data_IF_964614028243
#
_entry.id   IF_964614028243
#
_cell.length_a   1.000
_cell.length_b   1.000
_cell.length_c   1.000
_cell.angle_alpha   90.00
_cell.angle_beta   90.00
_cell.angle_gamma   90.00
#
_symmetry.space_group_name_H-M   'P 1'
#
loop_
_entity.id
_entity.type
_entity.pdbx_description
1 polymer ?
#
# COMPACT_ATOMS: atom_id res chain seq x y z
N UNK A 1 -61.56 -12.85 28.33
CA UNK A 1 -61.35 -11.44 27.50
C UNK A 1 -59.65 -11.44 27.66
N UNK A 2 -59.34 -10.94 26.49
CA UNK A 2 -58.52 -11.15 26.38
C UNK A 2 -57.54 -9.49 26.24
N UNK A 3 -57.29 -8.98 27.37
CA UNK A 3 -56.84 -7.36 27.57
C UNK A 3 -55.77 -7.71 27.74
N UNK A 4 -55.15 -6.41 26.83
CA UNK A 4 -53.46 -6.22 27.02
C UNK A 4 -53.09 -5.64 28.39
N UNK A 5 -51.79 -6.65 29.31
CA UNK A 5 -51.59 -5.87 30.57
C UNK A 5 -50.51 -4.47 30.18
N UNK A 6 -50.17 -4.23 29.13
CA UNK A 6 -49.51 -2.96 29.20
C UNK A 6 -50.26 -1.79 28.77
N UNK A 7 -51.94 -2.29 29.31
CA UNK A 7 -52.86 -1.00 28.86
C UNK A 7 -53.22 -0.89 30.39
N UNK A 8 -53.46 -2.15 31.34
CA UNK A 8 -54.39 -2.09 32.95
C UNK A 8 -52.92 -1.51 33.90
N UNK A 9 -53.62 -0.56 34.36
CA UNK A 9 -52.29 0.53 35.00
C UNK A 9 -51.66 0.20 36.60
N UNK A 10 -52.19 -1.29 37.08
CA UNK A 10 -51.84 -1.95 38.10
C UNK A 10 -50.42 -2.82 37.65
N UNK A 11 -50.27 -3.16 36.53
CA UNK A 11 -49.66 -4.47 35.92
C UNK A 11 -48.22 -4.06 35.96
N UNK A 12 -47.55 -5.00 36.46
CA UNK A 12 -45.85 -4.65 36.51
C UNK A 12 -45.55 -4.74 35.07
N UNK A 13 -45.81 -4.46 33.88
CA UNK A 13 -45.79 -4.61 32.18
C UNK A 13 -46.56 -2.90 32.03
N UNK A 14 -47.40 -3.08 32.64
CA UNK A 14 -47.99 -0.93 32.28
C UNK A 14 -46.76 -0.16 33.20
N UNK A 15 -46.10 -1.11 34.13
CA UNK A 15 -45.17 -0.32 35.22
C UNK A 15 -43.95 -0.02 34.49
N UNK A 16 -43.43 -0.61 33.93
CA UNK A 16 -42.55 -0.79 32.91
C UNK A 16 -42.32 -0.04 32.02
N UNK A 17 -43.31 -0.15 31.39
CA UNK A 17 -43.54 0.72 30.15
C UNK A 17 -43.19 2.45 29.83
N UNK A 18 -44.77 2.36 30.85
CA UNK A 18 -44.96 4.35 31.80
C UNK A 18 -42.97 4.35 32.53
N UNK A 19 -42.31 3.57 33.29
CA UNK A 19 -41.25 4.03 33.92
C UNK A 19 -41.86 4.27 35.40
N UNK A 20 -42.83 3.49 35.87
CA UNK A 20 -43.66 3.92 37.07
C UNK A 20 -42.92 3.46 38.03
N UNK A 21 -41.60 3.52 38.77
CA UNK A 21 -41.21 3.01 40.48
C UNK A 21 -40.43 3.00 39.88
N UNK A 22 -39.31 3.53 38.79
CA UNK A 22 -38.04 2.66 38.14
C UNK A 22 -37.00 3.64 39.02
N UNK A 23 -36.33 3.61 40.19
CA UNK A 23 -35.29 3.84 41.33
C UNK A 23 -34.01 4.19 40.85
N UNK A 24 -34.09 3.26 39.92
CA UNK A 24 -32.52 2.64 39.58
C UNK A 24 -32.32 3.62 38.69
N UNK A 25 -31.91 4.27 38.56
CA UNK A 25 -30.76 5.19 37.22
C UNK A 25 -30.50 4.44 36.62
N UNK A 26 -30.99 3.96 35.40
CA UNK A 26 -30.39 2.79 34.38
C UNK A 26 -28.92 3.56 33.43
N UNK A 27 -27.97 2.52 34.62
CA UNK A 27 -26.81 3.53 33.95
C UNK A 27 -26.80 2.96 32.88
N UNK A 28 -26.47 3.97 31.79
CA UNK A 28 -26.10 4.23 30.54
C UNK A 28 -24.86 3.03 30.23
N UNK A 29 -25.11 2.13 29.56
CA UNK A 29 -23.61 1.51 29.10
C UNK A 29 -22.99 2.09 28.17
N UNK A 30 -21.96 2.92 29.48
CA UNK A 30 -21.10 3.96 28.52
C UNK A 30 -20.17 3.17 27.50
N UNK A 31 -20.35 3.08 26.14
CA UNK A 31 -19.27 2.14 25.44
C UNK A 31 -18.19 2.98 25.50
N UNK A 32 -17.09 2.45 26.10
CA UNK A 32 -15.49 2.98 26.30
C UNK A 32 -15.28 3.32 25.04
N UNK A 33 -14.60 4.30 24.41
CA UNK A 33 -13.73 4.20 23.19
C UNK A 33 -12.27 4.96 23.70
N UNK A 34 -11.87 4.16 23.42
CA UNK A 34 -10.41 4.46 23.55
C UNK A 34 -9.80 4.71 22.46
N UNK A 35 -8.70 5.46 22.10
CA UNK A 35 -8.31 5.79 20.76
C UNK A 35 -6.56 6.54 21.53
N UNK A 36 -5.63 5.40 20.96
CA UNK A 36 -4.51 6.08 21.39
C UNK A 36 -3.36 6.19 20.44
N UNK A 37 -2.91 7.14 20.00
CA UNK A 37 -1.44 7.37 19.49
C UNK A 37 -0.51 8.49 20.17
N UNK A 38 0.82 8.64 19.79
CA UNK A 38 1.95 8.41 19.12
C UNK A 38 2.59 8.42 20.38
N UNK A 39 3.86 7.29 19.87
CA UNK A 39 4.77 6.87 21.22
C UNK A 39 5.99 7.44 20.22
N UNK A 40 7.14 7.39 20.69
CA UNK A 40 8.89 7.70 20.20
C UNK A 40 9.01 6.30 19.67
N UNK A 41 10.04 6.15 18.65
CA UNK A 41 10.49 4.39 18.42
C UNK A 41 11.72 4.34 18.51
N UNK A 42 12.27 3.72 18.74
CA UNK A 42 14.17 3.16 19.15
C UNK A 42 14.38 3.48 17.64
N UNK A 43 15.70 4.97 17.89
CA UNK A 43 16.12 6.15 16.76
C UNK A 43 15.40 6.96 15.94
N UNK A 44 14.24 7.39 16.96
CA UNK A 44 13.39 8.45 16.23
C UNK A 44 12.74 9.02 16.97
N UNK A 45 12.70 9.88 17.68
CA UNK A 45 11.90 10.86 18.72
C UNK A 45 10.83 10.96 18.36
N UNK A 46 9.73 11.73 19.38
CA UNK A 46 8.55 11.97 19.02
C UNK A 46 8.13 13.18 18.31
N UNK A 47 9.24 13.74 18.10
CA UNK A 47 9.53 15.56 18.16
C UNK A 47 9.76 15.03 16.36
N UNK A 48 10.73 14.49 16.34
CA UNK A 48 11.32 13.72 14.60
C UNK A 48 10.11 13.46 13.77
N UNK A 49 9.47 12.29 14.78
CA UNK A 49 8.09 11.42 13.99
C UNK A 49 6.88 13.12 13.38
N UNK A 50 6.43 13.84 14.32
CA UNK A 50 5.70 14.78 14.34
C UNK A 50 6.14 15.86 13.22
N UNK A 51 7.86 16.12 13.16
CA UNK A 51 8.18 17.36 12.29
C UNK A 51 8.05 16.67 10.56
N UNK A 52 8.54 15.46 10.37
CA UNK A 52 8.29 14.96 9.22
C UNK A 52 6.96 14.66 8.63
N UNK A 53 5.63 14.25 9.42
CA UNK A 53 4.67 13.94 9.38
C UNK A 53 3.72 15.70 8.81
N UNK A 54 4.38 16.53 9.64
CA UNK A 54 3.47 18.18 9.52
C UNK A 54 3.99 18.55 8.67
N UNK A 55 5.09 18.25 7.71
CA UNK A 55 5.57 18.80 6.59
C UNK A 55 4.64 18.83 5.36
N UNK A 56 4.72 20.12 5.05
CA UNK A 56 3.40 20.96 3.86
C UNK A 56 3.67 20.10 2.82
N UNK A 57 2.50 19.79 2.12
CA UNK A 57 2.48 19.04 0.85
C UNK A 57 3.71 19.46 -0.04
N UNK A 58 3.83 20.22 -0.34
CA UNK A 58 4.60 21.13 -1.42
C UNK A 58 5.67 20.68 -0.88
N UNK A 59 6.89 20.58 0.08
CA UNK A 59 8.18 20.18 0.62
C UNK A 59 7.87 18.81 0.61
N UNK A 60 6.75 17.83 0.39
CA UNK A 60 6.76 16.71 0.06
C UNK A 60 6.98 16.39 -1.29
N UNK A 61 5.66 17.18 -2.21
CA UNK A 61 5.84 17.24 -3.85
C UNK A 61 7.27 17.54 -4.50
N UNK A 62 7.86 18.58 -3.69
CA UNK A 62 9.62 19.06 -4.39
C UNK A 62 10.48 17.67 -4.03
N UNK A 63 10.49 17.05 -2.81
CA UNK A 63 11.68 16.02 -2.62
C UNK A 63 11.01 14.99 -3.17
N UNK A 64 9.48 14.60 -3.50
CA UNK A 64 9.17 13.30 -4.50
C UNK A 64 9.77 13.46 -5.71
N UNK A 65 9.84 15.33 -6.27
CA UNK A 65 10.22 15.20 -7.95
C UNK A 65 11.92 15.47 -7.68
N UNK A 66 12.37 15.31 -7.08
CA UNK A 66 13.71 15.44 -6.92
C UNK A 66 14.08 14.17 -6.80
N UNK A 67 13.72 13.35 -6.56
CA UNK A 67 14.21 11.57 -6.35
C UNK A 67 13.84 11.04 -7.12
N UNK A 68 12.84 11.53 -7.88
CA UNK A 68 11.98 10.99 -9.35
C UNK A 68 13.48 11.43 -10.62
N UNK A 69 13.80 12.74 -10.13
CA UNK A 69 14.69 13.20 -11.37
C UNK A 69 16.13 12.81 -11.00
N UNK A 70 16.54 12.19 -9.81
CA UNK A 70 17.57 11.63 -9.39
C UNK A 70 17.66 9.95 -9.79
N UNK A 71 16.71 9.30 -10.00
CA UNK A 71 16.43 8.29 -10.60
C UNK A 71 16.44 7.70 -11.63
N UNK A 72 15.57 9.01 -12.84
CA UNK A 72 15.74 9.05 -14.39
C UNK A 72 17.35 9.06 -14.22
N UNK A 73 17.87 9.96 -13.88
CA UNK A 73 19.41 10.72 -14.42
C UNK A 73 20.20 8.95 -14.31
N UNK A 74 20.06 8.47 -13.01
CA UNK A 74 20.92 7.32 -12.51
C UNK A 74 20.67 5.85 -13.54
N UNK A 75 19.66 5.96 -13.97
CA UNK A 75 19.05 4.86 -14.90
C UNK A 75 19.56 5.52 -16.29
N UNK A 76 19.20 6.87 -16.84
CA UNK A 76 19.90 7.33 -18.19
C UNK A 76 21.39 6.58 -17.99
N UNK A 77 22.48 7.25 -16.99
CA UNK A 77 23.79 6.53 -16.95
C UNK A 77 24.00 5.64 -16.75
N UNK A 78 23.22 4.85 -16.11
CA UNK A 78 23.27 2.81 -16.33
C UNK A 78 23.24 2.63 -17.30
N UNK A 79 22.31 3.35 -18.53
CA UNK A 79 21.83 2.67 -19.87
C UNK A 79 23.37 3.15 -20.65
N UNK A 80 23.62 4.78 -20.59
CA UNK A 80 24.67 5.20 -21.57
C UNK A 80 25.68 4.03 -21.15
N UNK A 81 26.61 3.59 -19.64
CA UNK A 81 27.43 2.88 -19.74
C UNK A 81 27.39 1.27 -20.24
N UNK A 82 26.01 0.97 -20.18
CA UNK A 82 25.73 -0.42 -21.19
C UNK A 82 25.30 -0.80 -22.53
N UNK A 83 25.55 0.82 -23.29
CA UNK A 83 25.75 1.15 -24.19
C UNK A 83 26.84 1.17 -24.77
N UNK A 84 28.23 2.00 -23.96
CA UNK A 84 29.08 1.75 -24.41
C UNK A 84 29.97 0.29 -23.94
N UNK A 85 29.80 0.07 -22.98
CA UNK A 85 30.14 -1.56 -23.14
C UNK A 85 29.80 -2.43 -23.85
N UNK A 86 28.19 -2.03 -24.88
CA UNK A 86 28.32 -3.00 -26.03
C UNK A 86 28.99 -2.59 -26.89
N UNK A 87 29.38 -1.67 -26.87
CA UNK A 87 30.20 -0.87 -28.51
C UNK A 87 31.79 -0.94 -28.64
N UNK A 88 32.73 -1.39 -27.14
CA UNK A 88 33.39 -1.56 -26.97
C UNK A 88 33.43 -3.44 -26.84
N UNK A 89 32.42 -3.96 -26.77
CA UNK A 89 32.83 -5.53 -26.64
C UNK A 89 32.32 -5.67 -28.81
N UNK A 90 32.14 -4.88 -29.37
CA UNK A 90 31.64 -4.89 -30.51
C UNK A 90 32.56 -4.48 -31.24
N UNK A 91 33.80 -3.79 -30.74
CA UNK A 91 35.13 -3.32 -31.58
C UNK A 91 36.35 -4.65 -31.41
N UNK A 92 36.38 -5.41 -30.56
CA UNK A 92 37.29 -6.43 -30.24
C UNK A 92 37.13 -7.54 -31.05
N UNK A 93 35.97 -7.97 -31.56
CA UNK A 93 35.22 -9.04 -33.04
C UNK A 93 35.75 -8.45 -34.44
N UNK A 94 37.51 -8.36 -34.52
CA UNK A 94 38.12 -8.34 -36.11
C UNK A 94 36.89 -9.30 -36.84
N UNK A 95 36.52 -9.71 -37.68
CA UNK A 95 36.08 -10.48 -38.90
C UNK A 95 37.07 -11.92 -39.31
N UNK A 96 37.39 -12.72 -38.69
CA UNK A 96 38.16 -13.47 -38.98
C UNK A 96 36.92 -14.41 -39.97
N UNK A 97 37.21 -13.91 -41.73
CA UNK A 97 36.86 -14.44 -42.82
C UNK A 97 36.94 -16.15 -42.89
N UNK A 98 35.92 -16.79 -42.52
CA UNK A 98 36.25 -18.09 -42.81
C UNK A 98 35.43 -18.39 -44.22
N UNK A 99 36.00 -19.61 -45.34
CA UNK A 99 35.66 -19.59 -46.51
C UNK A 99 34.38 -20.26 -46.66
N UNK A 100 33.61 -20.16 -46.96
CA UNK A 100 32.26 -21.12 -47.53
C UNK A 100 32.62 -22.60 -47.87
N UNK A 101 31.62 -23.12 -46.78
CA UNK A 101 31.58 -24.80 -47.47
C UNK A 101 30.18 -25.04 -47.56
N UNK A 102 29.54 -25.16 -48.90
CA UNK A 102 28.81 -25.86 -49.00
C UNK A 102 28.12 -26.83 -48.35
N UNK A 103 26.71 -27.21 -48.20
CA UNK A 103 26.16 -28.78 -48.34
C UNK A 103 25.15 -28.83 -46.50
N UNK A 104 23.69 -29.00 -46.59
CA UNK A 104 23.22 -30.01 -45.55
C UNK A 104 22.05 -29.38 -45.72
N UNK A 105 20.44 -29.88 -46.00
CA UNK A 105 19.39 -29.76 -45.79
C UNK A 105 19.12 -30.65 -44.34
N UNK A 106 17.91 -29.79 -44.03
CA UNK A 106 16.82 -29.86 -43.22
C UNK A 106 16.52 -29.09 -41.82
N UNK A 107 15.83 -28.14 -42.41
CA UNK A 107 14.75 -27.55 -41.14
C UNK A 107 13.21 -28.20 -40.83
N UNK A 108 13.35 -29.03 -40.13
CA UNK A 108 12.05 -29.53 -40.00
C UNK A 108 11.31 -27.66 -38.81
N UNK A 109 9.96 -27.49 -38.86
CA UNK A 109 9.64 -26.46 -38.04
C UNK A 109 9.76 -27.16 -36.81
N UNK A 110 9.73 -26.63 -35.55
CA UNK A 110 9.98 -26.48 -34.08
C UNK A 110 8.17 -25.34 -33.59
N UNK A 111 7.24 -25.93 -33.86
CA UNK A 111 6.66 -25.61 -33.17
C UNK A 111 6.11 -25.62 -31.56
N UNK A 112 6.21 -24.13 -31.21
CA UNK A 112 6.30 -24.19 -29.73
C UNK A 112 6.38 -22.55 -28.95
N UNK A 113 5.39 -22.11 -28.42
CA UNK A 113 4.14 -22.19 -27.51
C UNK A 113 4.22 -21.51 -26.83
N UNK A 114 2.76 -20.94 -26.93
CA UNK A 114 2.52 -20.42 -25.51
C UNK A 114 2.76 -20.36 -23.78
N UNK A 115 3.25 -19.64 -23.60
CA UNK A 115 2.85 -18.93 -22.09
C UNK A 115 3.17 -17.76 -22.13
#
# INVERSE_FOLDING_TARGET
MKRNPREINWTVLYRRKHKKGNLEEIAKKRTRRTTKFTRAVTGLSLAEIQAKRNQKPEVRKAQREQAIRAAKEKQKAKDALKKQQKTQASRTSQPKVKPTMKGGAATKPRVGGKR
#
